data_IF_523835921237
#
_entry.id   IF_523835921237
#
_cell.length_a   1.000
_cell.length_b   1.000
_cell.length_c   1.000
_cell.angle_alpha   90.00
_cell.angle_beta   90.00
_cell.angle_gamma   90.00
#
_symmetry.space_group_name_H-M   'P 1'
#
loop_
_entity.id
_entity.type
_entity.pdbx_description
1 polymer ?
#
# COMPACT_ATOMS: atom_id res chain seq x y z
N UNK A 1 -3.65 3.42 23.32
CA UNK A 1 -3.50 2.52 22.38
C UNK A 1 -3.02 3.43 20.91
N UNK A 2 -2.01 3.34 20.60
CA UNK A 2 -1.74 4.11 19.11
C UNK A 2 -2.35 3.69 18.05
N UNK A 3 -2.42 4.58 17.50
CA UNK A 3 -2.95 4.68 16.10
C UNK A 3 -2.38 3.38 15.09
N UNK A 4 -3.50 2.57 14.65
CA UNK A 4 -2.88 1.62 13.21
C UNK A 4 -3.04 2.21 12.16
N UNK A 5 -1.78 2.33 11.52
CA UNK A 5 -1.66 2.70 10.48
C UNK A 5 -1.54 1.88 9.27
N UNK A 6 -2.53 1.78 8.32
CA UNK A 6 -2.76 0.96 7.23
C UNK A 6 -1.44 1.01 6.19
N UNK A 7 -0.82 0.35 5.46
CA UNK A 7 -0.09 0.81 4.34
C UNK A 7 -0.17 -0.17 3.65
N UNK A 8 -0.52 -0.31 2.28
CA UNK A 8 -0.97 -0.96 1.13
C UNK A 8 0.48 -0.73 0.09
N UNK A 9 0.46 -1.24 -0.65
CA UNK A 9 2.18 -1.94 -1.56
C UNK A 9 1.95 -0.86 -2.39
N UNK A 10 1.29 -1.43 -3.83
CA UNK A 10 1.33 -0.55 -4.81
C UNK A 10 0.43 -0.24 -5.27
N UNK A 11 -0.62 0.05 -4.89
CA UNK A 11 -2.22 0.25 -5.59
C UNK A 11 -2.28 1.44 -6.38
N UNK A 12 -1.18 2.58 -6.11
CA UNK A 12 -1.70 4.12 -6.37
C UNK A 12 -2.85 4.25 -6.30
N UNK A 13 -3.24 6.07 -7.21
CA UNK A 13 -4.29 6.51 -6.49
C UNK A 13 -5.54 6.21 -6.24
N UNK A 14 -5.80 5.47 -7.79
CA UNK A 14 -7.22 4.66 -7.87
C UNK A 14 -7.24 3.21 -7.18
N UNK A 15 -6.66 2.89 -7.02
CA UNK A 15 -6.28 1.42 -5.92
C UNK A 15 -6.65 2.08 -4.49
N UNK A 16 -5.79 3.27 -3.85
CA UNK A 16 -5.63 3.45 -2.47
C UNK A 16 -7.03 4.50 -2.04
N UNK A 17 -8.26 5.23 -3.28
CA UNK A 17 -9.38 5.52 -3.34
C UNK A 17 -10.58 4.16 -2.77
N UNK A 18 -10.40 3.18 -4.05
CA UNK A 18 -11.20 2.58 -4.17
C UNK A 18 -10.94 1.34 -2.67
N UNK A 19 -9.95 1.24 -1.99
CA UNK A 19 -9.61 0.15 -0.87
C UNK A 19 -10.47 1.05 0.08
N UNK A 20 -10.35 2.76 0.44
CA UNK A 20 -11.30 3.44 1.53
C UNK A 20 -12.76 3.54 1.61
N UNK A 21 -13.40 3.72 0.17
CA UNK A 21 -14.74 3.54 -0.25
C UNK A 21 -15.57 2.15 0.17
N UNK A 22 -14.45 0.53 0.22
CA UNK A 22 -14.53 -0.93 0.59
C UNK A 22 -14.73 -0.87 1.80
N UNK A 23 -13.35 -0.41 2.37
CA UNK A 23 -13.52 -0.07 4.16
C UNK A 23 -14.72 0.45 4.63
N UNK A 24 -14.61 2.13 4.36
CA UNK A 24 -15.76 2.69 4.75
C UNK A 24 -17.58 1.98 4.94
N UNK A 25 -17.86 1.23 3.93
CA UNK A 25 -18.76 0.46 3.59
C UNK A 25 -19.14 -0.65 4.81
N UNK A 26 -17.83 -0.89 5.23
CA UNK A 26 -17.55 -2.15 6.47
C UNK A 26 -17.78 -1.23 7.74
N UNK A 27 -17.61 0.05 8.06
CA UNK A 27 -17.76 0.74 9.31
C UNK A 27 -16.33 1.31 9.48
N UNK A 28 -15.41 1.17 8.65
CA UNK A 28 -13.71 1.24 8.86
C UNK A 28 -13.64 2.73 7.93
N UNK A 29 -13.39 4.01 8.65
CA UNK A 29 -13.11 5.37 8.09
C UNK A 29 -11.56 5.23 8.35
N UNK A 30 -10.72 5.19 7.30
CA UNK A 30 -9.14 5.30 6.82
C UNK A 30 -8.72 6.46 6.13
N UNK A 31 -9.64 7.55 6.55
CA UNK A 31 -9.11 9.05 5.80
C UNK A 31 -7.98 9.26 5.95
N UNK A 32 -7.28 9.81 7.14
CA UNK A 32 -6.27 10.15 7.55
C UNK A 32 -4.55 9.34 7.94
N UNK A 33 -5.15 7.86 8.18
CA UNK A 33 -4.37 7.23 8.62
C UNK A 33 -3.89 6.24 7.29
N UNK A 34 -4.43 5.94 6.33
CA UNK A 34 -4.09 5.51 5.41
C UNK A 34 -3.10 5.73 3.96
N UNK A 35 -2.29 5.22 3.62
CA UNK A 35 -1.76 5.67 2.59
C UNK A 35 -0.98 4.25 1.91
N UNK A 36 -0.25 4.49 0.95
CA UNK A 36 0.28 3.56 -0.09
C UNK A 36 1.73 3.68 -0.19
N UNK A 37 1.99 2.61 -0.56
CA UNK A 37 3.73 2.59 -0.90
C UNK A 37 4.10 3.19 -2.83
N UNK A 38 3.12 2.96 -3.23
CA UNK A 38 3.48 4.00 -4.26
C UNK A 38 3.23 5.41 -4.14
N UNK A 39 2.26 5.86 -3.94
CA UNK A 39 1.79 7.41 -3.24
C UNK A 39 2.96 7.94 -2.53
N UNK A 40 3.59 7.17 -1.58
CA UNK A 40 5.22 7.61 -1.01
C UNK A 40 5.75 8.30 -2.09
N UNK A 41 6.12 6.58 -2.95
CA UNK A 41 7.42 6.74 -3.70
C UNK A 41 7.74 8.36 -4.55
N UNK A 42 6.57 8.48 -5.35
CA UNK A 42 6.21 9.38 -6.65
C UNK A 42 5.34 10.75 -6.12
N UNK A 43 5.94 11.80 -6.34
CA UNK A 43 5.58 13.11 -6.90
C UNK A 43 4.62 13.28 -7.78
N UNK A 44 3.43 13.07 -7.60
CA UNK A 44 1.90 12.98 -9.05
C UNK A 44 2.27 14.35 -9.80
N UNK A 45 2.86 15.52 -8.87
CA UNK A 45 2.21 16.76 -9.52
C UNK A 45 3.26 17.00 -10.30
N UNK A 46 4.62 16.41 -9.89
CA UNK A 46 6.13 16.89 -10.81
C UNK A 46 6.80 15.93 -11.69
N UNK A 47 5.65 14.35 -11.34
CA UNK A 47 6.55 13.51 -12.02
C UNK A 47 5.14 12.79 -13.06
N UNK A 48 5.41 12.03 -14.16
CA UNK A 48 4.30 11.65 -14.89
C UNK A 48 3.92 10.43 -14.83
N UNK A 49 4.11 9.72 -13.54
CA UNK A 49 3.36 8.43 -13.10
C UNK A 49 1.64 8.51 -13.14
N UNK A 50 0.35 9.15 -13.42
CA UNK A 50 -0.36 9.18 -13.99
C UNK A 50 -0.97 8.30 -12.27
N UNK A 51 -1.73 7.29 -12.22
CA UNK A 51 -1.92 6.85 -10.93
C UNK A 51 -1.17 6.35 -9.61
N UNK A 52 0.49 6.50 -10.10
CA UNK A 52 1.54 6.23 -8.94
C UNK A 52 1.73 4.87 -9.20
N UNK A 53 1.44 4.01 -9.89
CA UNK A 53 2.03 2.88 -9.87
C UNK A 53 3.51 2.52 -10.12
N UNK A 54 4.42 2.28 -9.49
CA UNK A 54 5.59 1.47 -9.95
C UNK A 54 5.90 0.39 -10.34
N UNK A 55 5.30 -0.95 -10.23
CA UNK A 55 5.71 -2.27 -10.18
C UNK A 55 6.34 -3.08 -8.74
N UNK A 56 7.46 -3.78 -9.41
CA UNK A 56 7.56 -4.79 -8.36
C UNK A 56 8.61 -4.17 -7.59
N UNK A 57 8.80 -4.57 -6.25
CA UNK A 57 10.17 -3.81 -5.26
C UNK A 57 9.39 -2.47 -4.67
N UNK A 58 8.29 -1.93 -5.26
CA UNK A 58 7.80 -0.48 -4.58
C UNK A 58 7.48 -0.48 -3.41
N UNK A 59 6.87 -1.51 -2.91
CA UNK A 59 6.41 -1.92 -1.43
C UNK A 59 8.12 -2.40 -0.55
N UNK A 60 8.68 -3.05 -0.94
CA UNK A 60 10.12 -2.89 -0.07
C UNK A 60 10.82 -2.16 0.08
N UNK A 61 10.97 -1.21 -1.18
CA UNK A 61 11.63 -0.40 -0.89
C UNK A 61 11.51 0.64 0.13
N UNK A 62 10.02 0.86 -0.24
CA UNK A 62 9.69 2.11 0.63
C UNK A 62 9.32 1.77 2.32
N UNK A 63 9.42 0.02 2.26
CA UNK A 63 9.81 -0.51 3.72
C UNK A 63 10.54 -0.07 4.34
N UNK A 64 11.92 -0.69 3.69
CA UNK A 64 13.20 0.05 3.90
C UNK A 64 13.46 1.49 4.16
N UNK A 65 13.15 2.29 3.62
CA UNK A 65 13.93 3.27 3.04
C UNK A 65 12.56 4.63 4.25
N UNK A 66 11.53 4.23 4.33
CA UNK A 66 10.82 4.65 5.18
C UNK A 66 9.77 4.31 6.36
N UNK A 67 9.34 3.47 6.12
CA UNK A 67 8.29 2.93 7.12
C UNK A 67 8.97 2.31 8.35
N UNK A 68 10.19 1.46 7.91
CA UNK A 68 10.89 0.79 9.09
C UNK A 68 11.58 1.94 9.73
N UNK A 69 11.98 3.18 9.12
CA UNK A 69 12.96 3.97 10.46
C UNK A 69 11.40 5.03 10.61
N UNK A 70 10.74 5.08 10.23
CA UNK A 70 9.54 5.73 11.16
C UNK A 70 9.13 4.96 12.34
N UNK A 71 9.14 3.44 12.41
CA UNK A 71 9.15 2.55 13.60
C UNK A 71 9.93 2.88 14.41
N UNK A 72 11.00 3.07 13.68
CA UNK A 72 12.33 2.82 14.99
C UNK A 72 12.25 3.86 15.41
N UNK A 73 12.54 5.65 14.76
CA UNK A 73 11.76 6.51 15.47
C UNK A 73 10.82 6.66 16.40
N UNK A 74 10.40 5.70 16.40
CA UNK A 74 8.49 5.77 16.83
C UNK A 74 7.67 7.43 16.36
N UNK A 75 7.84 7.54 14.90
CA UNK A 75 7.21 8.17 14.25
C UNK A 75 6.01 8.03 14.64
N UNK A 76 5.53 6.43 14.32
CA UNK A 76 4.27 5.81 14.38
C UNK A 76 4.50 4.37 15.20
N UNK A 77 3.55 4.30 15.88
CA UNK A 77 3.52 2.45 16.53
C UNK A 77 3.44 1.78 16.15
N UNK A 78 2.26 1.57 15.18
CA UNK A 78 1.80 0.34 14.94
C UNK A 78 1.70 0.74 13.15
N UNK A 79 1.74 -0.11 12.36
CA UNK A 79 1.20 -0.14 11.13
C UNK A 79 1.09 -1.39 10.48
N UNK A 80 -0.44 -1.90 9.75
CA UNK A 80 -0.66 -2.78 9.06
C UNK A 80 -0.17 -2.52 7.88
N UNK A 81 0.78 -3.11 7.66
CA UNK A 81 1.62 -3.08 5.72
C UNK A 81 1.08 -4.50 5.10
N UNK A 82 0.49 -4.19 4.29
CA UNK A 82 -0.24 -4.65 3.10
C UNK A 82 0.17 -4.68 1.58
N UNK A 83 1.22 -5.83 1.05
CA UNK A 83 1.89 -5.30 0.01
C UNK A 83 0.67 -6.07 -0.71
N UNK A 84 0.59 -5.83 -1.96
CA UNK A 84 -0.07 -6.44 -2.75
C UNK A 84 0.83 -7.17 -4.05
N UNK A 85 0.49 -8.03 -4.65
CA UNK A 85 0.86 -8.61 -6.21
C UNK A 85 0.22 -9.35 -6.81
N UNK A 86 0.04 -9.20 -7.93
CA UNK A 86 -0.61 -9.48 -9.29
C UNK A 86 -0.04 -10.27 -10.11
N UNK A 87 -0.43 -11.18 -11.07
CA UNK A 87 0.12 -12.11 -11.75
C UNK A 87 -0.68 -11.65 -12.86
N UNK A 88 0.55 -9.94 -13.82
CA UNK A 88 0.56 -9.89 -15.04
C UNK A 88 1.00 -9.91 -16.28
N UNK A 89 1.64 -11.49 -16.12
CA UNK A 89 2.51 -11.33 -17.30
C UNK A 89 1.08 -11.24 -19.12
N UNK A 90 1.85 -11.69 -19.85
CA UNK A 90 0.97 -11.49 -20.95
C UNK A 90 0.16 -12.94 -21.52
N UNK A 91 0.85 -13.93 -21.34
CA UNK A 91 -0.05 -15.02 -20.99
C UNK A 91 -1.35 -15.25 -20.35
N UNK A 92 -1.50 -14.44 -18.67
CA UNK A 92 -2.29 -14.38 -17.77
C UNK A 92 -3.47 -13.47 -18.55
N UNK A 93 -3.08 -12.12 -18.83
CA UNK A 93 -3.68 -11.02 -19.72
C UNK A 93 -4.19 -11.39 -20.96
N UNK A 94 -3.95 -12.31 -21.77
CA UNK A 94 -4.72 -12.81 -23.21
C UNK A 94 -5.54 -14.08 -22.89
N UNK A 95 -5.79 -14.75 -21.71
CA UNK A 95 -6.60 -15.19 -21.49
C UNK A 95 -7.76 -15.05 -21.21
N UNK A 96 -7.86 -13.70 -20.82
CA UNK A 96 -8.85 -13.20 -20.22
C UNK A 96 -9.49 -13.77 -19.32
N UNK A 97 -8.83 -14.56 -18.70
CA UNK A 97 -9.61 -15.34 -17.12
C UNK A 97 -9.31 -14.02 -16.12
N UNK A 98 -9.67 -14.05 -14.87
CA UNK A 98 -8.99 -13.53 -13.73
C UNK A 98 -7.61 -13.77 -13.71
N UNK A 99 -7.00 -12.70 -13.11
CA UNK A 99 -5.66 -12.89 -12.39
C UNK A 99 -5.14 -13.14 -11.15
N UNK A 100 -4.13 -14.11 -11.18
CA UNK A 100 -4.28 -14.45 -9.33
C UNK A 100 -4.00 -13.23 -9.11
N UNK A 101 -3.77 -12.85 -7.38
CA UNK A 101 -3.47 -11.78 -6.73
C UNK A 101 -3.59 -11.99 -5.74
N UNK A 102 -2.44 -11.58 -4.48
CA UNK A 102 -2.33 -12.13 -3.05
C UNK A 102 -1.82 -10.34 -2.36
N UNK A 103 -2.31 -10.14 -0.94
CA UNK A 103 -2.66 -9.30 -0.35
C UNK A 103 -2.45 -9.92 1.15
N UNK A 104 -1.12 -10.40 1.40
CA UNK A 104 -1.00 -10.33 2.91
C UNK A 104 -1.04 -9.64 3.74
N UNK A 105 -0.97 -9.19 5.06
CA UNK A 105 -1.37 -8.00 5.87
C UNK A 105 -0.11 -8.52 7.06
N UNK A 106 0.63 -7.75 7.47
CA UNK A 106 1.31 -8.28 8.70
C UNK A 106 1.23 -6.62 9.58
N UNK A 107 1.18 -6.94 11.00
CA UNK A 107 1.28 -6.00 11.92
C UNK A 107 2.51 -5.68 11.76
N UNK A 108 3.08 -4.29 12.29
CA UNK A 108 4.47 -3.92 12.21
C UNK A 108 4.06 -3.45 13.54
N UNK A 109 4.97 -3.55 14.67
CA UNK A 109 4.96 -2.28 15.86
C UNK A 109 6.21 -2.02 16.68
N UNK A 110 6.01 -1.14 17.09
CA UNK A 110 7.51 -0.54 17.70
C UNK A 110 7.76 -0.85 18.98
N UNK A 111 6.68 -1.70 19.74
CA UNK A 111 6.73 -1.79 21.01
C UNK A 111 7.03 -2.89 21.15
N UNK A 112 7.88 -2.97 22.17
CA UNK A 112 8.49 -3.99 22.72
C UNK A 112 7.86 -4.60 23.78
#
# INVERSE_FOLDING_TARGET
>A
MGEIRPVTGDLGAIGHSVVKDLMARDGFDMDSRYTDCGLLLFDRKKQDMHAGGSGAGCSASVLCAYLLPGLKSRRWKRMIFAPTGALQSPTTVFQKETMPAVCHAVVLSAER
#
